data_IF_076332174589
#
_entry.id   IF_076332174589
#
_cell.length_a   1.000
_cell.length_b   1.000
_cell.length_c   1.000
_cell.angle_alpha   90.00
_cell.angle_beta   90.00
_cell.angle_gamma   90.00
#
_symmetry.space_group_name_H-M   'P 1'
#
loop_
_entity.id
_entity.type
_entity.pdbx_description
1 polymer ?
#
# COMPACT_ATOMS: atom_id res chain seq x y z
N UNK A 1 21.95 2.34 -1.02
CA UNK A 1 20.98 2.11 -2.17
C UNK A 1 19.97 1.42 -2.35
N UNK A 2 20.26 -0.16 -2.03
CA UNK A 2 19.50 -1.18 -1.58
C UNK A 2 18.65 -1.04 -0.59
N UNK A 3 18.29 -0.08 0.49
CA UNK A 3 17.59 0.48 1.43
C UNK A 3 16.10 1.00 1.38
N UNK A 4 16.14 1.65 0.31
CA UNK A 4 14.90 2.15 0.22
C UNK A 4 13.84 1.47 -0.61
N UNK A 5 14.49 0.77 -1.24
CA UNK A 5 13.44 -0.18 -2.27
C UNK A 5 12.93 -1.17 -1.48
N UNK A 6 13.17 -2.21 -0.08
CA UNK A 6 12.47 -2.86 -0.06
C UNK A 6 11.43 -2.40 0.51
N UNK A 7 11.24 -1.19 0.71
CA UNK A 7 10.53 -0.19 1.46
C UNK A 7 8.89 -0.14 0.21
N UNK A 8 8.30 -0.90 -0.93
CA UNK A 8 7.70 -0.78 -1.51
C UNK A 8 6.89 -1.65 -2.10
N UNK A 9 7.43 -3.22 -2.14
CA UNK A 9 6.56 -4.22 -2.74
C UNK A 9 6.22 -5.41 -1.96
N UNK A 10 5.72 -6.07 -2.53
CA UNK A 10 4.83 -7.21 -1.85
C UNK A 10 4.30 -8.59 -3.19
N UNK A 11 4.78 -9.79 -2.49
CA UNK A 11 4.03 -11.16 -3.13
C UNK A 11 5.01 -11.77 -4.18
N UNK A 12 5.35 -13.09 -3.55
CA UNK A 12 4.81 -14.46 -4.49
C UNK A 12 5.54 -15.36 -3.94
N UNK A 13 4.95 -16.45 -3.39
CA UNK A 13 5.27 -17.56 -3.05
C UNK A 13 3.68 -18.11 -3.92
N UNK A 14 3.94 -18.39 -5.19
CA UNK A 14 2.54 -19.96 -5.85
C UNK A 14 3.15 -20.71 -5.26
N UNK A 15 2.05 -21.28 -4.20
CA UNK A 15 1.25 -22.08 -3.91
C UNK A 15 0.23 -22.45 -4.08
N UNK A 16 0.22 -23.72 -5.58
CA UNK A 16 -0.99 -24.35 -6.82
C UNK A 16 -1.84 -24.59 -5.37
N UNK A 17 -2.66 -24.15 -4.87
CA UNK A 17 -3.67 -24.52 -3.87
C UNK A 17 -5.01 -24.60 -5.00
N UNK A 18 -5.24 -26.20 -5.30
CA UNK A 18 -6.68 -26.19 -5.41
C UNK A 18 -7.87 -26.07 -4.73
N UNK A 19 -8.12 -24.68 -4.54
CA UNK A 19 -9.28 -24.72 -3.93
C UNK A 19 -10.53 -24.73 -5.23
N UNK A 20 -11.37 -25.61 -5.17
CA UNK A 20 -12.70 -25.27 -5.54
C UNK A 20 -13.76 -25.23 -4.41
N UNK A 21 -13.89 -23.69 -4.57
CA UNK A 21 -14.75 -23.19 -3.85
C UNK A 21 -15.71 -23.19 -4.96
N UNK A 22 -17.27 -23.33 -4.83
CA UNK A 22 -18.18 -23.53 -5.28
C UNK A 22 -18.68 -21.96 -5.10
N UNK A 23 -17.98 -20.83 -6.16
CA UNK A 23 -19.19 -19.81 -5.49
C UNK A 23 -19.84 -19.48 -6.39
N UNK A 24 -21.35 -18.88 -5.77
CA UNK A 24 -22.57 -18.83 -6.29
C UNK A 24 -22.65 -17.55 -7.16
N UNK A 25 -22.55 -17.68 -8.07
CA UNK A 25 -22.42 -16.74 -9.05
C UNK A 25 -24.12 -16.21 -8.98
N UNK A 26 -24.33 -15.19 -7.88
CA UNK A 26 -25.87 -14.86 -8.39
C UNK A 26 -25.29 -12.88 -8.66
N UNK A 27 -25.91 -12.78 -9.94
CA UNK A 27 -25.25 -11.13 -10.25
C UNK A 27 -27.41 -10.92 -10.13
N UNK A 28 -27.38 -9.56 -9.31
CA UNK A 28 -28.35 -8.90 -9.34
C UNK A 28 -29.04 -8.51 -10.03
N UNK A 29 -30.25 -8.72 -10.29
CA UNK A 29 -31.05 -8.34 -11.31
C UNK A 29 -31.70 -6.92 -11.45
N UNK A 30 -31.10 -5.87 -10.78
CA UNK A 30 -31.16 -4.23 -10.43
C UNK A 30 -29.79 -4.30 -10.28
N UNK A 31 -28.97 -3.29 -10.91
CA UNK A 31 -27.59 -2.73 -10.09
C UNK A 31 -27.53 -1.65 -8.91
N UNK A 32 -27.05 -1.74 -8.07
CA UNK A 32 -26.52 -0.99 -6.76
C UNK A 32 -25.67 -0.20 -7.77
N UNK A 33 -25.64 0.75 -7.72
CA UNK A 33 -24.49 1.61 -7.59
C UNK A 33 -23.23 2.01 -6.73
N UNK A 34 -23.55 1.88 -5.65
CA UNK A 34 -22.69 1.60 -4.66
C UNK A 34 -23.14 1.05 -3.18
N UNK A 35 -23.60 -0.13 -2.81
CA UNK A 35 -23.87 -0.56 -1.73
C UNK A 35 -23.06 0.07 -0.36
N UNK A 36 -23.69 0.29 1.14
CA UNK A 36 -23.35 0.59 2.03
C UNK A 36 -22.01 -0.26 2.34
N UNK A 37 -22.24 -2.26 2.28
CA UNK A 37 -21.18 -2.76 2.30
C UNK A 37 -19.71 -2.60 1.31
N UNK A 38 -20.04 -2.26 -0.31
CA UNK A 38 -18.43 -1.50 -0.62
C UNK A 38 -18.04 -0.33 0.04
N UNK A 39 -18.84 0.71 0.49
CA UNK A 39 -18.86 1.78 1.23
C UNK A 39 -17.98 1.25 2.72
N UNK A 40 -18.05 0.96 3.16
CA UNK A 40 -17.46 -0.10 4.79
C UNK A 40 -15.85 -0.56 4.19
N UNK A 41 -16.05 -1.35 2.92
CA UNK A 41 -14.82 -1.76 2.40
C UNK A 41 -13.32 -1.04 1.51
N UNK A 42 -14.36 -0.31 0.86
CA UNK A 42 -13.36 0.62 0.08
C UNK A 42 -13.21 1.94 1.14
N UNK A 43 -14.09 2.19 2.27
CA UNK A 43 -13.31 3.50 3.57
C UNK A 43 -12.42 2.82 4.35
N UNK A 44 -12.31 1.16 4.96
CA UNK A 44 -11.38 0.82 5.37
C UNK A 44 -9.95 1.16 4.47
N UNK A 45 -10.08 0.71 3.04
CA UNK A 45 -8.80 1.19 2.14
C UNK A 45 -8.83 1.92 2.10
N UNK A 46 -9.65 3.44 1.95
CA UNK A 46 -8.78 4.77 2.18
C UNK A 46 -8.56 5.15 3.02
N UNK A 47 -8.29 4.48 4.26
CA UNK A 47 -7.28 4.69 5.41
C UNK A 47 -5.70 4.38 4.72
N UNK A 48 -5.66 3.18 3.89
CA UNK A 48 -4.28 2.84 3.82
C UNK A 48 -3.76 3.72 2.27
N UNK A 49 -4.82 4.51 1.63
CA UNK A 49 -4.35 5.79 0.48
C UNK A 49 -3.72 6.71 1.47
N UNK A 50 -4.49 7.08 2.34
CA UNK A 50 -4.23 8.40 3.02
C UNK A 50 -2.60 7.81 3.54
N UNK A 51 -2.46 6.94 4.04
CA UNK A 51 -0.67 5.69 4.92
C UNK A 51 -0.16 5.88 3.89
N UNK A 52 -0.18 5.93 2.58
CA UNK A 52 0.58 5.74 1.23
C UNK A 52 0.84 6.96 0.64
N UNK A 53 -0.15 7.97 0.46
CA UNK A 53 0.17 9.01 -0.18
C UNK A 53 1.06 10.12 0.83
N UNK A 54 0.58 9.99 1.81
CA UNK A 54 1.54 10.92 2.76
C UNK A 54 3.45 10.02 3.00
N UNK A 55 2.96 8.65 3.26
CA UNK A 55 4.34 7.87 2.55
C UNK A 55 5.24 8.24 1.79
N UNK A 56 4.82 8.77 0.70
CA UNK A 56 5.58 8.74 -0.67
C UNK A 56 5.52 9.83 -1.30
N UNK A 57 4.84 10.81 -0.84
CA UNK A 57 5.02 12.38 -0.53
C UNK A 57 6.41 12.88 0.23
N UNK A 58 6.33 12.66 1.42
CA UNK A 58 7.08 12.61 2.55
C UNK A 58 8.83 12.41 1.84
N UNK A 59 8.87 10.53 1.49
CA UNK A 59 9.80 10.33 0.87
C UNK A 59 10.38 10.81 -0.16
N UNK A 60 9.27 11.07 -1.02
CA UNK A 60 10.08 11.78 -2.14
C UNK A 60 10.30 13.33 -2.05
N UNK A 61 9.46 13.98 -1.89
CA UNK A 61 9.92 15.91 -1.89
C UNK A 61 9.87 15.95 -0.71
N UNK A 62 9.69 15.45 0.79
CA UNK A 62 10.15 16.15 1.92
C UNK A 62 8.28 17.27 2.32
N UNK A 63 7.55 16.83 1.76
CA UNK A 63 6.11 17.39 2.22
C UNK A 63 4.69 16.47 2.34
N UNK A 64 3.65 16.71 2.57
CA UNK A 64 2.62 15.62 2.34
C UNK A 64 1.28 16.09 1.95
N UNK A 65 0.33 15.62 1.84
CA UNK A 65 -0.95 15.85 1.35
C UNK A 65 -1.30 17.40 1.91
N UNK A 66 -0.85 17.87 3.34
CA UNK A 66 -0.88 19.13 3.38
C UNK A 66 -0.79 20.23 2.70
N UNK A 67 0.01 20.22 1.55
CA UNK A 67 0.66 20.81 0.74
C UNK A 67 0.72 20.41 -0.43
N UNK A 68 0.46 18.72 -1.08
CA UNK A 68 0.08 18.56 -2.32
C UNK A 68 -1.20 18.78 -2.42
N UNK A 69 -1.94 18.17 -1.70
CA UNK A 69 -3.44 18.08 -1.95
C UNK A 69 -3.90 18.19 -1.28
N UNK A 70 -4.35 19.52 -0.20
CA UNK A 70 -4.94 19.73 1.13
C UNK A 70 -6.09 20.28 1.32
N UNK A 71 -7.07 20.12 0.12
CA UNK A 71 -8.36 19.94 -0.14
C UNK A 71 -9.02 18.26 0.33
N UNK A 72 -8.05 17.90 0.28
CA UNK A 72 -8.07 16.26 -0.06
C UNK A 72 -7.96 15.74 1.83
N UNK A 73 -7.51 16.58 2.58
CA UNK A 73 -6.99 16.05 4.17
C UNK A 73 -8.03 16.66 5.32
N UNK A 74 -9.44 17.19 4.82
CA UNK A 74 -10.58 17.69 5.51
C UNK A 74 -10.45 18.06 6.46
N UNK A 75 -9.29 18.67 7.08
CA UNK A 75 -9.49 18.83 8.19
C UNK A 75 -8.54 18.23 9.55
N UNK A 76 -8.14 16.59 8.86
CA UNK A 76 -7.51 15.60 9.56
C UNK A 76 -6.39 16.14 9.71
N UNK A 77 -5.87 15.52 10.55
CA UNK A 77 -4.19 16.17 11.68
C UNK A 77 -3.16 15.65 10.58
N UNK A 78 -1.89 16.26 10.89
CA UNK A 78 -0.69 16.24 10.07
C UNK A 78 0.00 15.02 10.36
N UNK A 79 0.62 14.10 9.69
CA UNK A 79 1.01 12.70 9.94
C UNK A 79 2.33 13.09 11.08
N UNK A 80 2.70 11.91 11.85
CA UNK A 80 3.80 12.03 13.16
C UNK A 80 4.95 11.55 12.50
N UNK A 81 6.00 12.92 12.92
CA UNK A 81 7.19 11.95 12.68
C UNK A 81 7.60 11.75 11.06
N UNK A 82 7.24 12.81 10.20
CA UNK A 82 7.32 12.31 8.57
C UNK A 82 8.87 12.35 8.73
N UNK A 83 9.13 12.14 7.57
CA UNK A 83 10.92 12.19 7.33
C UNK A 83 11.16 12.44 5.82
N UNK A 84 11.76 13.19 4.96
CA UNK A 84 12.18 12.59 3.59
C UNK A 84 13.09 11.78 3.63
N UNK A 85 12.90 10.91 2.84
CA UNK A 85 14.26 9.75 2.48
C UNK A 85 15.26 10.30 1.36
N UNK A 86 16.37 9.85 1.89
CA UNK A 86 17.75 9.80 0.99
C UNK A 86 17.41 8.79 -0.05
N UNK A 87 17.10 9.11 -1.55
CA UNK A 87 16.54 8.67 -2.37
C UNK A 87 17.81 9.06 -4.42
N UNK A 88 18.44 8.59 -4.42
CA UNK A 88 18.81 8.75 -6.02
C UNK A 88 17.73 8.83 -6.54
N UNK A 89 18.12 9.64 -8.05
CA UNK A 89 16.98 10.09 -8.96
C UNK A 89 16.37 9.51 -9.36
N UNK A 90 16.45 8.42 -9.55
CA UNK A 90 15.31 7.35 -10.39
C UNK A 90 14.20 6.86 -9.13
N UNK A 91 14.82 6.69 -8.10
CA UNK A 91 14.22 5.94 -7.23
C UNK A 91 13.52 7.01 -6.56
N UNK A 92 13.97 8.23 -6.30
CA UNK A 92 12.47 9.32 -5.91
C UNK A 92 11.54 10.05 -6.64
N UNK A 93 12.14 9.57 -8.30
CA UNK A 93 10.91 10.09 -8.87
C UNK A 93 9.99 9.11 -9.18
N UNK A 94 10.26 7.94 -9.28
CA UNK A 94 9.28 6.95 -9.06
C UNK A 94 8.47 6.76 -7.62
N UNK A 95 9.04 7.20 -6.76
CA UNK A 95 8.51 7.26 -5.23
C UNK A 95 7.51 9.09 -5.19
N UNK A 96 7.88 9.29 -6.50
CA UNK A 96 6.89 10.91 -6.13
C UNK A 96 6.03 10.85 -6.94
N UNK A 97 5.96 9.49 -8.52
CA UNK A 97 5.05 9.69 -9.22
C UNK A 97 3.61 8.25 -8.47
N UNK A 98 3.93 7.65 -7.69
CA UNK A 98 3.41 6.93 -6.70
C UNK A 98 2.40 7.85 -5.66
N UNK A 99 3.20 8.72 -4.61
CA UNK A 99 2.53 9.75 -4.32
C UNK A 99 1.30 10.51 -4.83
N UNK A 100 1.87 11.01 -6.16
CA UNK A 100 0.81 11.46 -6.95
C UNK A 100 -0.32 10.42 -7.31
N UNK A 101 -0.26 9.41 -7.63
CA UNK A 101 -0.82 8.48 -7.96
C UNK A 101 -2.17 8.00 -7.13
N UNK A 102 -1.55 8.08 -5.72
CA UNK A 102 -2.47 8.68 -4.62
C UNK A 102 -3.58 9.21 -3.98
N UNK A 103 -2.98 10.29 -4.16
CA UNK A 103 -3.45 11.64 -4.55
C UNK A 103 -5.05 11.51 -5.15
N UNK A 104 -4.66 10.89 -6.57
CA UNK A 104 -5.63 10.74 -7.49
C UNK A 104 -6.52 9.21 -6.76
N UNK A 105 -6.30 7.98 -6.31
CA UNK A 105 -6.53 6.98 -5.86
C UNK A 105 -8.00 7.45 -4.86
N UNK A 106 -7.45 8.63 -4.05
CA UNK A 106 -7.75 9.23 -2.58
C UNK A 106 -9.10 10.40 -3.24
N UNK A 107 -8.46 10.79 -4.06
CA UNK A 107 -9.99 11.86 -5.25
C UNK A 107 -10.60 11.03 -5.90
N UNK A 108 -10.35 9.98 -6.21
CA UNK A 108 -11.19 9.12 -7.09
C UNK A 108 -12.32 8.37 -5.95
N UNK A 109 -11.90 7.35 -4.98
CA UNK A 109 -12.63 7.32 -3.66
C UNK A 109 -13.98 8.52 -3.42
N UNK A 110 -13.32 9.05 -2.49
CA UNK A 110 -14.16 10.63 -2.28
C UNK A 110 -15.16 11.00 -2.68
N UNK A 111 -14.87 11.10 -4.29
CA UNK A 111 -15.74 11.32 -5.19
C UNK A 111 -16.98 10.29 -5.40
N UNK A 112 -16.37 9.36 -5.30
CA UNK A 112 -17.49 8.18 -6.08
C UNK A 112 -18.49 7.14 -4.83
N UNK A 113 -17.38 6.87 -3.52
CA UNK A 113 -18.60 6.22 -2.10
C UNK A 113 -17.97 7.35 -0.87
N UNK A 114 -17.84 8.65 -1.34
CA UNK A 114 -17.60 9.38 0.05
C UNK A 114 -16.47 9.69 0.76
N UNK A 115 -15.73 10.07 1.58
CA UNK A 115 -14.90 9.87 2.67
C UNK A 115 -15.08 10.69 3.53
N UNK A 116 -13.77 10.64 4.31
CA UNK A 116 -13.65 10.79 5.58
C UNK A 116 -12.27 11.77 5.88
N UNK A 117 -12.16 12.82 6.99
CA UNK A 117 -11.04 13.60 7.38
C UNK A 117 -9.68 12.40 7.48
N UNK A 118 -8.60 12.95 7.28
CA UNK A 118 -7.40 11.92 6.82
C UNK A 118 -6.96 11.73 7.88
N UNK A 119 -6.83 9.67 8.26
CA UNK A 119 -6.45 9.84 10.23
C UNK A 119 -5.28 10.02 10.30
N UNK A 120 -5.09 9.97 11.24
CA UNK A 120 -3.42 10.03 11.94
C UNK A 120 -2.77 9.44 11.95
N UNK A 121 -1.47 9.91 10.96
CA UNK A 121 -0.90 8.73 10.17
C UNK A 121 0.65 8.78 11.38
N UNK A 122 1.10 7.56 11.78
CA UNK A 122 2.39 7.68 12.50
C UNK A 122 3.69 7.41 11.29
N UNK A 123 4.27 7.98 10.94
CA UNK A 123 5.67 8.09 9.49
C UNK A 123 6.72 7.88 10.73
N UNK A 124 6.83 7.50 11.93
CA UNK A 124 7.92 7.41 12.57
C UNK A 124 9.04 6.81 12.42
N UNK A 125 10.51 6.72 12.13
CA UNK A 125 11.19 5.38 11.94
C UNK A 125 10.76 4.28 13.21
N UNK A 126 10.75 4.82 14.50
CA UNK A 126 10.16 3.97 15.49
C UNK A 126 9.20 2.77 15.12
N UNK A 127 7.57 3.12 14.35
CA UNK A 127 6.59 2.84 13.89
C UNK A 127 7.22 1.89 12.72
N UNK A 128 7.64 2.24 12.11
CA UNK A 128 8.45 1.27 10.55
C UNK A 128 9.12 0.43 11.63
N UNK A 129 10.04 0.67 12.24
CA UNK A 129 11.30 -0.01 12.42
C UNK A 129 10.20 -1.80 13.61
N UNK A 130 9.26 -1.20 14.27
CA UNK A 130 8.37 -2.47 14.73
C UNK A 130 7.79 -3.17 13.79
N UNK A 131 7.40 -2.96 12.22
CA UNK A 131 6.95 -3.71 11.57
C UNK A 131 7.85 -4.69 10.93
N UNK A 132 9.30 -3.80 10.91
CA UNK A 132 10.34 -4.74 10.00
C UNK A 132 10.72 -5.83 11.04
N UNK A 133 10.95 -5.52 12.66
CA UNK A 133 11.25 -6.52 13.64
C UNK A 133 10.51 -7.61 13.64
N UNK A 134 9.53 -6.83 13.04
CA UNK A 134 7.55 -8.49 12.85
C UNK A 134 8.01 -8.94 11.86
N UNK A 135 8.18 -8.98 11.00
CA UNK A 135 9.10 -9.34 9.80
C UNK A 135 10.05 -9.97 9.56
N UNK A 136 11.37 -9.75 10.23
CA UNK A 136 11.85 -10.23 10.94
C UNK A 136 12.39 -11.35 11.77
N UNK A 137 11.39 -11.30 12.92
CA UNK A 137 11.35 -11.99 14.18
C UNK A 137 12.67 -11.49 15.27
N UNK A 138 13.11 -10.65 14.71
CA UNK A 138 14.23 -9.96 15.94
C UNK A 138 14.33 -8.58 15.50
N UNK A 139 15.31 -7.99 16.21
CA UNK A 139 15.22 -6.34 16.25
C UNK A 139 16.27 -6.17 15.01
N UNK A 140 15.84 -5.44 13.85
CA UNK A 140 16.16 -4.66 12.82
C UNK A 140 16.85 -3.60 13.78
N UNK A 141 17.90 -2.56 13.42
CA UNK A 141 18.38 -1.35 13.91
C UNK A 141 17.94 -0.92 12.55
N UNK A 142 16.71 -0.77 11.77
CA UNK A 142 16.09 -0.23 10.47
C UNK A 142 16.07 1.41 10.90
N UNK A 143 16.65 2.16 9.94
CA UNK A 143 16.69 3.84 10.04
C UNK A 143 15.17 3.66 9.60
N UNK A 144 15.13 5.10 9.10
CA UNK A 144 14.08 5.64 8.15
C UNK A 144 14.06 5.14 6.96
N UNK A 145 13.23 4.12 7.10
CA UNK A 145 12.79 2.79 6.05
C UNK A 145 11.09 2.79 5.98
N UNK A 146 10.42 2.62 5.18
CA UNK A 146 8.61 2.93 4.97
C UNK A 146 8.08 2.10 4.31
N UNK A 147 7.23 1.33 4.55
CA UNK A 147 6.50 0.18 4.02
C UNK A 147 5.12 0.37 3.77
N UNK A 148 4.60 0.53 2.86
CA UNK A 148 3.15 0.23 2.19
C UNK A 148 2.75 -1.03 2.27
N UNK A 149 1.52 -1.58 2.48
CA UNK A 149 0.35 -2.64 2.34
C UNK A 149 -0.57 -2.64 1.44
N UNK A 150 -0.56 -2.57 0.57
CA UNK A 150 -1.80 -2.40 -0.60
C UNK A 150 -3.17 -3.47 -0.50
N UNK A 151 -3.94 -2.62 -0.14
CA UNK A 151 -5.31 -3.37 0.42
C UNK A 151 -6.14 -3.87 -0.63
N UNK A 152 -6.45 -3.30 -2.13
CA UNK A 152 -7.55 -3.39 -2.66
C UNK A 152 -7.80 -4.46 -3.46
N UNK A 153 -6.53 -5.32 -4.06
CA UNK A 153 -7.12 -6.67 -4.94
C UNK A 153 -7.78 -7.79 -4.56
N UNK A 154 -8.11 -8.05 -2.90
CA UNK A 154 -8.79 -8.56 -2.59
C UNK A 154 -9.89 -8.44 -2.45
N UNK A 155 -10.76 -7.18 -2.17
CA UNK A 155 -11.64 -6.57 -1.69
C UNK A 155 -12.04 -6.79 -3.05
N UNK A 156 -12.17 -6.80 -4.05
CA UNK A 156 -12.56 -6.94 -5.62
C UNK A 156 -14.28 -7.99 -5.77
N UNK A 157 -13.81 -8.72 -5.21
CA UNK A 157 -14.36 -10.04 -4.79
C UNK A 157 -15.87 -9.85 -3.48
N UNK A 158 -15.63 -9.14 -3.10
CA UNK A 158 -16.86 -9.09 -1.60
C UNK A 158 -17.97 -7.66 -2.88
N UNK A 159 -17.05 -6.86 -3.42
CA UNK A 159 -18.16 -5.79 -4.08
C UNK A 159 -18.96 -6.10 -4.60
N UNK A 160 -20.13 -5.12 -4.66
CA UNK A 160 -21.49 -5.75 -5.10
C UNK A 160 -21.86 -4.57 -6.05
N UNK A 161 -21.70 -3.65 -5.49
CA UNK A 161 -21.82 -2.50 -7.01
C UNK A 161 -21.42 -2.44 -7.69
N UNK A 162 -22.22 -1.51 -8.81
CA UNK A 162 -21.09 -1.73 -10.16
C UNK A 162 -20.25 0.00 -10.38
N UNK A 163 -20.57 0.99 -9.58
CA UNK A 163 -19.54 1.80 -9.62
C UNK A 163 -18.47 1.49 -8.39
N UNK A 164 -18.79 1.18 -7.63
CA UNK A 164 -17.53 0.17 -6.57
C UNK A 164 -16.60 -0.75 -7.58
N UNK A 165 -16.98 -1.78 -8.05
CA UNK A 165 -16.22 -2.70 -8.90
C UNK A 165 -15.90 -1.60 -9.98
N UNK A 166 -15.95 -0.78 -10.62
CA UNK A 166 -15.35 0.09 -11.99
C UNK A 166 -14.23 0.83 -10.88
N UNK A 167 -14.61 1.69 -9.81
CA UNK A 167 -13.58 2.54 -9.01
C UNK A 167 -12.38 1.44 -9.09
N UNK A 168 -12.47 0.48 -8.09
CA UNK A 168 -11.66 -0.53 -7.44
C UNK A 168 -10.70 -0.57 -8.53
N UNK A 169 -11.66 -1.81 -9.69
CA UNK A 169 -10.80 -1.88 -11.03
C UNK A 169 -10.08 -0.86 -11.69
N UNK A 170 -9.96 0.42 -11.55
CA UNK A 170 -9.33 1.12 -12.14
C UNK A 170 -8.40 2.25 -11.11
N UNK A 171 -8.43 1.30 -9.87
CA UNK A 171 -6.81 1.64 -9.05
C UNK A 171 -6.23 0.51 -9.10
N UNK A 172 -6.21 -0.56 -10.16
CA UNK A 172 -5.35 -1.44 -9.47
C UNK A 172 -4.24 -1.12 -10.49
N UNK A 173 -3.04 -1.70 -10.16
CA UNK A 173 -1.73 -2.60 -10.13
C UNK A 173 -0.25 -1.98 -10.92
N UNK A 174 -0.42 -0.25 -11.36
CA UNK A 174 0.66 -0.01 -12.05
C UNK A 174 1.63 0.22 -11.05
N UNK A 175 1.25 0.48 -9.67
CA UNK A 175 2.80 1.13 -8.91
C UNK A 175 3.01 -0.88 -8.33
N UNK A 176 2.19 -1.95 -8.50
CA UNK A 176 2.66 -3.22 -7.52
C UNK A 176 3.56 -3.79 -8.74
N UNK A 177 3.25 -3.11 -9.81
CA UNK A 177 4.09 -4.04 -11.58
C UNK A 177 5.76 -3.35 -11.45
N UNK A 178 5.72 -2.11 -11.42
CA UNK A 178 6.46 -1.47 -10.98
C UNK A 178 7.93 -1.50 -10.66
N UNK A 179 7.22 -1.80 -9.11
CA UNK A 179 8.07 -1.52 -7.70
C UNK A 179 8.52 -3.61 -7.70
N UNK A 180 7.69 -4.63 -8.51
CA UNK A 180 8.01 -5.98 -8.25
C UNK A 180 9.51 -5.75 -9.29
N UNK A 181 9.31 -5.74 -10.35
CA UNK A 181 10.32 -4.85 -11.55
C UNK A 181 11.72 -4.58 -11.01
N UNK A 182 11.65 -3.30 -10.58
CA UNK A 182 12.41 -2.93 -9.54
C UNK A 182 13.19 -3.54 -8.76
N UNK A 183 12.19 -4.24 -7.78
CA UNK A 183 13.07 -5.14 -6.68
C UNK A 183 13.69 -6.47 -7.34
N UNK A 184 13.05 -7.29 -8.33
CA UNK A 184 13.31 -8.35 -9.20
C UNK A 184 15.19 -8.01 -9.70
N UNK A 185 15.67 -6.72 -10.00
CA UNK A 185 16.12 -6.51 -10.87
C UNK A 185 17.85 -6.02 -9.57
N UNK A 186 17.12 -6.00 -8.39
CA UNK A 186 17.98 -5.82 -7.29
C UNK A 186 17.87 -7.19 -6.65
N UNK A 187 17.32 -7.82 -6.63
CA UNK A 187 17.63 -9.14 -5.97
C UNK A 187 18.30 -9.35 -4.94
N UNK A 188 19.76 -9.58 -5.57
CA UNK A 188 21.34 -10.07 -5.16
C UNK A 188 21.71 -8.73 -4.33
N UNK A 189 20.85 -7.82 -4.80
CA UNK A 189 21.93 -6.56 -3.65
C UNK A 189 21.89 -6.60 -2.15
N UNK A 190 22.52 -6.73 -1.89
CA UNK A 190 22.84 -6.45 -0.04
C UNK A 190 22.78 -5.30 0.33
N UNK A 191 21.45 -5.09 0.97
CA UNK A 191 20.75 -4.50 2.08
C UNK A 191 21.94 -3.73 3.50
N UNK A 192 22.95 -2.89 3.27
CA UNK A 192 23.93 -2.49 4.13
C UNK A 192 22.55 -1.62 5.15
N UNK A 193 22.58 -2.13 6.08
CA UNK A 193 23.67 -2.44 7.15
C UNK A 193 23.64 -4.14 7.79
N UNK A 194 22.18 -4.51 7.26
CA UNK A 194 22.02 -5.69 7.65
C UNK A 194 22.15 -6.63 6.92
N UNK A 195 22.93 -6.79 6.44
CA UNK A 195 23.90 -7.90 5.50
C UNK A 195 22.55 -9.14 4.93
N UNK A 196 21.20 -8.56 4.96
CA UNK A 196 20.27 -9.67 4.05
C UNK A 196 20.34 -8.18 2.88
N UNK A 197 19.71 -9.80 1.84
CA UNK A 197 19.76 -9.07 -0.26
C UNK A 197 18.46 -8.88 0.51
N UNK A 198 17.72 -7.85 -0.77
CA UNK A 198 16.88 -7.52 -1.30
C UNK A 198 15.72 -8.36 -1.55
N UNK A 199 16.47 -9.49 -1.78
CA UNK A 199 15.33 -10.28 -2.07
C UNK A 199 14.77 -11.47 -1.00
N UNK A 200 15.71 -11.26 0.24
CA UNK A 200 15.65 -11.92 1.73
C UNK A 200 14.24 -10.75 2.33
N UNK A 201 14.76 -9.43 2.31
CA UNK A 201 13.81 -8.29 2.57
C UNK A 201 12.07 -8.83 2.17
N UNK A 202 12.32 -8.52 0.93
CA UNK A 202 11.14 -9.12 0.57
C UNK A 202 10.27 -10.50 0.70
N UNK A 203 10.92 -11.25 1.07
CA UNK A 203 10.41 -12.51 1.19
C UNK A 203 9.67 -12.35 3.15
N UNK A 204 10.45 -11.55 3.54
CA UNK A 204 10.20 -11.43 5.14
C UNK A 204 9.02 -11.03 5.07
N UNK A 205 8.77 -9.69 4.19
CA UNK A 205 7.72 -8.71 4.58
C UNK A 205 6.78 -9.77 3.88
N UNK A 206 6.50 -9.59 2.68
CA UNK A 206 5.65 -11.01 2.18
C UNK A 206 5.12 -12.14 3.10
N UNK A 207 6.07 -12.66 3.75
CA UNK A 207 5.86 -13.46 4.83
C UNK A 207 4.39 -13.08 5.96
N UNK A 208 5.15 -11.74 6.39
CA UNK A 208 4.48 -11.19 7.62
C UNK A 208 3.22 -10.60 6.95
N UNK A 209 2.96 -10.63 5.57
CA UNK A 209 1.75 -9.97 4.79
C UNK A 209 1.07 -11.29 5.16
N UNK A 210 1.47 -12.09 4.40
CA UNK A 210 0.70 -13.53 4.52
C UNK A 210 -0.20 -13.77 6.19
N UNK A 211 0.71 -14.10 6.88
CA UNK A 211 0.30 -14.35 7.72
C UNK A 211 -0.96 -13.45 8.74
N UNK A 212 -0.86 -12.26 8.22
CA UNK A 212 -1.56 -10.85 8.85
C UNK A 212 -3.28 -11.11 7.66
N UNK A 213 -3.07 -11.38 6.59
CA UNK A 213 -4.08 -11.72 5.69
C UNK A 213 -4.71 -12.55 5.82
N UNK A 214 -4.52 -13.82 6.85
CA UNK A 214 -5.29 -15.03 7.27
C UNK A 214 -5.99 -15.64 5.93
N UNK A 215 -6.91 -15.92 5.89
CA UNK A 215 -7.84 -16.53 4.99
C UNK A 215 -7.68 -15.15 3.36
N UNK A 216 -7.94 -14.23 3.34
CA UNK A 216 -7.57 -13.62 2.81
C UNK A 216 -7.50 -13.49 1.33
N UNK A 217 -7.65 -13.13 0.57
CA UNK A 217 -6.84 -13.27 -1.02
C UNK A 217 -5.45 -12.88 -1.06
N UNK A 218 -4.75 -13.74 -1.05
CA UNK A 218 -2.77 -13.33 -1.46
C UNK A 218 -2.75 -13.13 -2.51
N UNK A 219 -2.56 -11.65 -3.18
CA UNK A 219 -2.46 -11.51 -4.56
C UNK A 219 -0.71 -10.75 -4.56
#
# INVERSE_FOLDING_TARGET
MALVIIAIAMLMRVASSRCAPVCHLGYPTHGTEVSGHDEDLIHFSLNLEFLEAEMFLWNAFGYGLDHAAPELVNGGPPPIAPQKANLDSLTRNITGEFGLQEIGHIRSIIRTVGGFRRPLVNLSAANFAMMMDEAFGHKLHVGSLHSALLGYVGANSFLIGYLSKRLVAGLLGVEDAVVREYLYERAAEVVWPYNHTVAEFTSQISELRNRLAKCGVKC
#
